data_IF_857560822011
#
_entry.id   IF_857560822011
#
_cell.length_a   1.000
_cell.length_b   1.000
_cell.length_c   1.000
_cell.angle_alpha   90.00
_cell.angle_beta   90.00
_cell.angle_gamma   90.00
#
_symmetry.space_group_name_H-M   'P 1'
#
loop_
_entity.id
_entity.type
_entity.pdbx_description
1 polymer ?
#
# COMPACT_ATOMS: atom_id res chain seq x y z
N UNK A 1 -11.26 9.04 -0.39
CA UNK A 1 -11.28 7.88 0.94
C UNK A 1 -9.99 8.55 1.49
N UNK A 2 -10.02 8.41 3.00
CA UNK A 2 -9.02 8.45 4.05
C UNK A 2 -8.74 7.11 4.53
N UNK A 3 -7.46 7.11 4.52
CA UNK A 3 -6.76 5.88 4.90
C UNK A 3 -6.26 6.11 5.97
N UNK A 4 -5.33 5.08 6.65
CA UNK A 4 -4.21 5.28 7.57
C UNK A 4 -2.88 4.62 6.73
N UNK A 5 -1.58 5.20 6.47
CA UNK A 5 -0.86 5.06 5.96
C UNK A 5 0.50 5.36 6.97
N UNK A 6 1.00 3.91 7.06
CA UNK A 6 2.12 3.97 8.34
C UNK A 6 1.99 4.72 9.58
N UNK A 7 0.52 4.54 9.71
CA UNK A 7 0.12 5.11 11.11
C UNK A 7 -0.62 6.93 11.22
N UNK A 8 -0.73 7.32 9.36
CA UNK A 8 -0.61 8.58 9.52
C UNK A 8 -1.57 8.98 8.83
N UNK A 9 -2.63 9.41 8.88
CA UNK A 9 -3.48 9.76 8.16
C UNK A 9 -3.16 10.33 6.24
N UNK A 10 -3.60 9.53 5.80
CA UNK A 10 -3.57 9.87 4.06
C UNK A 10 -4.64 10.06 3.70
N UNK A 11 -4.78 10.86 2.13
CA UNK A 11 -5.94 11.21 1.73
C UNK A 11 -6.11 10.53 0.36
N UNK A 12 -6.86 9.37 -0.29
CA UNK A 12 -6.44 9.06 -1.84
C UNK A 12 -7.97 9.34 -2.23
N UNK A 13 -8.08 9.40 -3.80
CA UNK A 13 -9.04 9.48 -4.61
C UNK A 13 -9.94 7.95 -4.23
N UNK A 14 -10.94 7.65 -4.29
CA UNK A 14 -12.04 6.50 -4.29
C UNK A 14 -11.92 5.77 -5.48
N UNK A 15 -11.24 4.13 -5.14
CA UNK A 15 -11.38 3.08 -6.11
C UNK A 15 -9.54 3.13 -6.51
N UNK A 16 -8.82 3.98 -5.97
CA UNK A 16 -7.43 3.29 -5.54
C UNK A 16 -6.86 2.38 -5.81
N UNK A 17 -5.69 1.80 -6.29
CA UNK A 17 -5.04 0.36 -6.10
C UNK A 17 -4.10 0.54 -5.10
N UNK A 18 -3.20 -0.73 -4.50
CA UNK A 18 -2.13 -0.53 -3.53
C UNK A 18 -0.63 -0.32 -4.68
N UNK A 19 -1.02 -0.52 -5.63
CA UNK A 19 -0.17 -0.16 -7.11
C UNK A 19 -0.04 1.30 -7.58
N UNK A 20 -1.33 2.00 -7.75
CA UNK A 20 -1.09 3.51 -7.42
C UNK A 20 -1.47 3.92 -6.57
N UNK A 21 -1.44 3.92 -5.23
CA UNK A 21 -0.40 4.41 -4.04
C UNK A 21 0.54 3.74 -4.13
N UNK A 22 1.48 3.03 -4.48
CA UNK A 22 2.65 3.01 -4.46
C UNK A 22 3.37 3.78 -5.26
N UNK A 23 2.99 3.81 -6.64
CA UNK A 23 3.18 5.33 -7.47
C UNK A 23 3.06 6.98 -7.13
N UNK A 24 2.27 6.64 -5.92
CA UNK A 24 2.05 8.19 -5.43
C UNK A 24 3.35 8.25 -4.60
N UNK A 25 3.59 7.51 -3.95
CA UNK A 25 4.50 7.79 -3.15
C UNK A 25 6.49 7.44 -3.30
N UNK A 26 6.20 7.59 -4.77
CA UNK A 26 7.82 7.37 -5.37
C UNK A 26 8.04 6.05 -5.38
N UNK A 27 7.62 5.04 -5.09
CA UNK A 27 7.99 3.75 -4.10
C UNK A 27 7.68 2.61 -5.20
N UNK A 28 7.00 3.11 -6.40
CA UNK A 28 6.92 2.18 -7.58
C UNK A 28 8.14 0.91 -8.13
N UNK A 29 8.04 -0.23 -8.49
CA UNK A 29 9.40 -1.05 -8.74
C UNK A 29 10.16 -0.94 -7.86
N UNK A 30 10.02 -0.09 -6.26
CA UNK A 30 10.95 -0.81 -4.95
C UNK A 30 10.85 -2.21 -4.75
N UNK A 31 11.45 -2.69 -3.87
CA UNK A 31 11.81 -4.33 -2.89
C UNK A 31 10.65 -3.22 -1.72
N UNK A 32 9.77 -3.33 -1.31
CA UNK A 32 8.91 -3.28 -0.47
C UNK A 32 7.98 -4.16 0.14
N UNK A 33 7.35 -4.21 1.01
CA UNK A 33 6.32 -5.09 1.64
C UNK A 33 5.06 -3.93 1.36
N UNK A 34 3.87 -4.64 1.62
CA UNK A 34 2.54 -3.99 1.87
C UNK A 34 1.87 -4.79 2.28
N UNK A 35 1.36 -4.26 3.67
CA UNK A 35 0.11 -5.10 4.74
C UNK A 35 -0.82 -4.27 4.14
N UNK A 36 -2.03 -4.61 4.30
CA UNK A 36 -3.17 -4.25 4.35
C UNK A 36 -4.65 -4.46 5.65
N UNK A 37 -4.46 -4.24 6.27
CA UNK A 37 -5.77 -4.36 7.57
C UNK A 37 -4.76 -6.17 8.30
N UNK A 38 -3.75 -5.53 8.42
CA UNK A 38 -3.03 -6.86 8.99
C UNK A 38 -2.93 -8.21 8.24
N UNK A 39 -2.85 -7.51 7.02
CA UNK A 39 -2.76 -8.85 5.75
C UNK A 39 -2.08 -8.37 4.75
N UNK A 40 -0.71 -9.00 4.64
CA UNK A 40 0.49 -9.18 3.55
C UNK A 40 -0.73 -9.24 2.15
N UNK A 41 -0.29 -8.46 1.45
CA UNK A 41 -0.69 -7.77 -0.04
C UNK A 41 0.50 -8.35 -1.15
N UNK A 42 0.58 -9.69 -1.17
CA UNK A 42 1.35 -9.96 -2.57
C UNK A 42 1.56 -8.82 -3.63
N UNK A 43 2.46 -9.01 -3.84
CA UNK A 43 3.07 -8.14 -5.27
C UNK A 43 2.62 -8.35 -6.75
N UNK A 44 1.66 -9.00 -6.52
CA UNK A 44 1.41 -9.94 -7.57
C UNK A 44 -0.41 -9.62 -7.85
N UNK A 45 -0.58 -8.62 -7.06
CA UNK A 45 -2.15 -9.03 -6.43
C UNK A 45 -1.95 -7.05 -6.49
N UNK A 46 -0.69 -6.57 -6.25
CA UNK A 46 -0.96 -5.12 -6.12
C UNK A 46 -1.85 -4.06 -6.86
N UNK A 47 -1.82 -4.46 -8.00
CA UNK A 47 -2.38 -3.70 -9.15
C UNK A 47 -3.71 -4.14 -9.49
N UNK A 48 -4.40 -5.07 -8.71
CA UNK A 48 -6.11 -5.54 -8.53
C UNK A 48 -6.56 -5.05 -7.32
N UNK A 49 -5.60 -5.03 -5.91
CA UNK A 49 -5.86 -4.67 -4.53
C UNK A 49 -6.95 -3.36 -4.62
N UNK A 50 -8.26 -3.24 -3.98
CA UNK A 50 -8.36 -1.91 -4.19
C UNK A 50 -8.35 -1.35 -2.98
N UNK A 51 -7.94 -0.22 -2.46
CA UNK A 51 -8.73 0.16 -1.06
C UNK A 51 -9.83 1.05 -0.88
N UNK A 52 -9.98 0.90 0.29
CA UNK A 52 -11.25 1.47 0.97
C UNK A 52 -11.09 2.45 1.91
N UNK A 53 -12.16 2.94 2.36
CA UNK A 53 -12.04 4.49 3.37
C UNK A 53 -11.68 3.72 4.69
N UNK A 54 -11.08 4.30 5.31
CA UNK A 54 -10.64 3.68 6.59
C UNK A 54 -9.77 2.29 6.89
N UNK A 55 -9.06 1.83 5.61
CA UNK A 55 -7.93 0.55 5.52
C UNK A 55 -6.93 1.58 6.23
N UNK A 56 -6.33 0.28 6.71
CA UNK A 56 -4.87 0.45 7.41
C UNK A 56 -3.74 0.19 6.20
N UNK A 57 -2.93 0.65 5.83
CA UNK A 57 -1.32 0.90 4.96
C UNK A 57 -0.32 0.40 5.41
N UNK A 58 0.29 -0.41 5.95
CA UNK A 58 1.70 -0.26 6.55
C UNK A 58 2.79 -0.52 4.62
N UNK A 59 3.36 0.65 4.28
CA UNK A 59 5.00 0.30 3.66
C UNK A 59 6.05 0.00 3.89
N UNK A 60 6.62 -1.09 4.31
CA UNK A 60 7.89 -0.84 5.10
C UNK A 60 8.82 -1.84 3.62
N UNK A 61 10.13 -1.16 3.63
CA UNK A 61 11.51 -1.74 2.96
C UNK A 61 11.69 -2.77 3.12
N UNK A 62 11.60 -3.91 2.38
CA UNK A 62 11.49 -5.50 2.64
C UNK A 62 13.28 -5.57 2.90
N UNK A 63 13.54 -6.18 3.78
CA UNK A 63 14.49 -6.02 4.45
C UNK A 63 15.08 -8.18 3.66
N UNK A 64 15.25 -7.78 2.67
CA UNK A 64 15.97 -9.54 2.44
C UNK A 64 16.96 -9.44 2.30
N UNK A 65 17.54 -10.72 3.42
CA UNK A 65 18.52 -11.26 3.26
C UNK A 65 18.76 -12.11 2.31
N UNK A 66 19.98 -12.53 2.14
CA UNK A 66 20.13 -13.26 0.64
C UNK A 66 20.23 -14.61 0.42
#
# INVERSE_FOLDING_TARGET
MHIQLNGEPFELPDGETVAALLTRLDLAGRRVAVELNLDIVPRSQHAATVLGEGDQVEVVHAIGGG
#
